data_IF_480894670902
#
_entry.id   IF_480894670902
#
_cell.length_a   1.000
_cell.length_b   1.000
_cell.length_c   1.000
_cell.angle_alpha   90.00
_cell.angle_beta   90.00
_cell.angle_gamma   90.00
#
_symmetry.space_group_name_H-M   'P 1'
#
loop_
_entity.id
_entity.type
_entity.pdbx_description
1 polymer ?
#
# COMPACT_ATOMS: atom_id res chain seq x y z
N UNK A 1 -12.99 -16.93 25.16
CA UNK A 1 -14.49 -17.08 25.59
C UNK A 1 -14.28 -18.04 26.68
N UNK A 2 -14.37 -17.63 28.39
CA UNK A 2 -14.64 -18.38 29.61
C UNK A 2 -15.63 -19.73 28.91
N UNK A 3 -14.34 -20.59 29.26
CA UNK A 3 -15.30 -21.93 29.32
C UNK A 3 -16.46 -22.22 29.83
N UNK A 4 -17.60 -23.00 29.24
CA UNK A 4 -18.58 -23.09 29.98
C UNK A 4 -18.75 -23.64 31.66
N UNK A 5 -19.09 -23.19 32.08
CA UNK A 5 -18.56 -23.94 33.82
C UNK A 5 -19.52 -25.09 34.02
N UNK A 6 -19.97 -25.52 33.26
CA UNK A 6 -20.76 -27.31 33.00
C UNK A 6 -19.55 -27.72 32.30
N UNK A 7 -19.02 -27.09 31.53
CA UNK A 7 -17.96 -27.98 31.01
C UNK A 7 -16.46 -28.26 31.27
N UNK A 8 -16.50 -27.57 32.32
CA UNK A 8 -15.36 -27.65 33.13
C UNK A 8 -15.48 -28.28 34.14
N UNK A 9 -16.55 -27.87 34.84
CA UNK A 9 -16.82 -29.43 35.98
C UNK A 9 -17.33 -30.47 35.52
N UNK A 10 -17.60 -31.10 34.42
CA UNK A 10 -17.15 -32.12 34.17
C UNK A 10 -16.31 -32.81 33.52
N UNK A 11 -15.55 -31.82 33.20
CA UNK A 11 -13.61 -32.37 33.30
C UNK A 11 -12.68 -32.60 34.17
N UNK A 12 -13.20 -31.61 35.08
CA UNK A 12 -12.31 -31.78 35.94
C UNK A 12 -13.16 -33.32 37.30
N UNK A 13 -14.67 -33.62 37.10
CA UNK A 13 -15.10 -34.51 38.22
C UNK A 13 -14.69 -35.75 37.22
N UNK A 14 -14.94 -36.29 36.05
CA UNK A 14 -14.15 -37.19 34.94
C UNK A 14 -12.66 -37.94 35.48
N UNK A 15 -11.57 -36.38 35.50
CA UNK A 15 -10.35 -36.71 36.01
C UNK A 15 -10.06 -36.76 37.19
N UNK A 16 -11.23 -36.08 38.51
CA UNK A 16 -10.94 -36.96 39.46
C UNK A 16 -11.36 -38.38 40.16
N UNK A 17 -12.10 -38.75 38.86
CA UNK A 17 -12.98 -40.38 39.05
C UNK A 17 -11.87 -40.78 38.20
N UNK A 18 -10.43 -40.87 37.41
CA UNK A 18 -9.06 -41.37 36.97
C UNK A 18 -9.75 -41.66 35.47
N UNK A 19 -10.88 -40.92 35.29
CA UNK A 19 -10.69 -41.23 33.45
C UNK A 19 -9.97 -40.39 32.62
N UNK A 20 -8.88 -41.31 31.73
CA UNK A 20 -8.27 -40.56 31.00
C UNK A 20 -8.43 -39.73 30.26
N UNK A 21 -7.48 -38.51 29.54
CA UNK A 21 -7.96 -37.35 29.15
C UNK A 21 -8.32 -38.50 27.62
N UNK A 22 -8.24 -39.31 27.06
CA UNK A 22 -8.40 -39.72 25.51
C UNK A 22 -10.16 -40.05 25.82
N UNK A 23 -10.02 -40.62 26.92
CA UNK A 23 -11.87 -40.85 27.27
C UNK A 23 -12.86 -39.95 27.26
N UNK A 24 -12.23 -38.39 28.11
CA UNK A 24 -13.03 -37.60 28.30
C UNK A 24 -13.05 -36.81 26.93
N UNK A 25 -12.33 -37.12 25.76
CA UNK A 25 -11.84 -35.93 24.20
C UNK A 25 -13.26 -37.37 23.48
N UNK A 26 -13.10 -38.41 23.42
CA UNK A 26 -14.02 -38.93 22.76
C UNK A 26 -15.29 -39.20 22.85
N UNK A 27 -15.63 -38.89 24.82
CA UNK A 27 -17.52 -39.11 25.12
C UNK A 27 -17.61 -37.24 24.82
N UNK A 28 -16.71 -36.35 24.96
CA UNK A 28 -17.43 -35.06 24.55
C UNK A 28 -17.32 -34.90 22.51
N UNK A 29 -16.56 -35.64 22.36
CA UNK A 29 -16.53 -35.57 20.53
C UNK A 29 -18.09 -35.80 20.42
N UNK A 30 -18.39 -36.93 20.70
CA UNK A 30 -19.63 -37.53 20.23
C UNK A 30 -20.80 -37.04 20.30
N UNK A 31 -20.71 -35.71 21.57
CA UNK A 31 -21.54 -34.97 22.15
C UNK A 31 -21.47 -33.66 21.37
N UNK A 32 -20.89 -33.97 19.81
CA UNK A 32 -21.41 -32.57 18.79
C UNK A 32 -20.35 -31.37 19.72
N UNK A 33 -19.10 -31.54 21.12
CA UNK A 33 -17.86 -30.84 21.47
C UNK A 33 -17.37 -30.19 20.30
N UNK A 34 -17.00 -29.05 20.30
CA UNK A 34 -15.90 -29.04 19.40
C UNK A 34 -14.88 -29.32 19.47
N UNK A 35 -13.75 -29.86 18.76
CA UNK A 35 -12.20 -29.88 19.44
C UNK A 35 -11.46 -29.05 20.28
N UNK A 36 -11.66 -27.82 19.54
CA UNK A 36 -11.37 -26.33 20.38
C UNK A 36 -11.83 -26.18 21.92
N UNK A 37 -13.30 -26.48 22.39
CA UNK A 37 -13.59 -26.75 23.61
C UNK A 37 -13.12 -27.81 24.69
N UNK A 38 -12.78 -29.18 23.80
CA UNK A 38 -12.72 -29.89 24.36
C UNK A 38 -11.00 -30.02 24.80
N UNK A 39 -10.02 -29.79 23.87
CA UNK A 39 -8.97 -29.38 24.34
C UNK A 39 -8.39 -28.10 24.99
N UNK A 40 -9.10 -27.12 25.24
CA UNK A 40 -9.59 -26.21 26.20
C UNK A 40 -9.90 -26.56 27.49
N UNK A 41 -10.80 -27.52 27.31
CA UNK A 41 -11.32 -27.92 29.01
C UNK A 41 -10.00 -29.23 29.40
N UNK A 42 -9.92 -29.90 28.51
CA UNK A 42 -8.30 -30.70 28.98
C UNK A 42 -7.36 -29.91 29.58
N UNK A 43 -7.09 -29.07 28.70
CA UNK A 43 -5.93 -28.10 29.12
C UNK A 43 -5.82 -27.51 30.40
N UNK A 44 -7.19 -26.65 30.75
CA UNK A 44 -7.46 -26.46 32.27
C UNK A 44 -7.33 -27.25 33.32
N UNK A 45 -6.82 -28.16 33.14
CA UNK A 45 -6.48 -29.47 34.56
C UNK A 45 -5.46 -30.26 34.13
N UNK A 46 -4.51 -30.20 35.16
CA UNK A 46 -3.63 -31.13 35.17
C UNK A 46 -3.91 -32.22 36.74
N UNK A 47 -3.50 -33.46 36.91
CA UNK A 47 -3.76 -34.56 37.86
C UNK A 47 -2.17 -34.80 38.57
N UNK A 48 -2.46 -34.34 39.77
CA UNK A 48 -1.33 -34.73 40.59
C UNK A 48 -1.65 -35.89 41.50
N UNK A 49 -0.85 -37.04 41.29
CA UNK A 49 -0.70 -38.08 41.79
C UNK A 49 -1.16 -37.98 43.48
N UNK A 50 -0.80 -36.93 44.40
CA UNK A 50 -0.73 -36.68 45.66
C UNK A 50 -2.35 -36.11 46.19
N UNK A 51 -2.25 -35.14 45.35
CA UNK A 51 -3.17 -33.38 45.51
C UNK A 51 -4.58 -33.82 44.13
N UNK A 52 -5.00 -34.49 43.71
CA UNK A 52 -6.12 -34.68 42.58
C UNK A 52 -5.54 -33.69 41.78
N UNK A 53 -7.03 -33.27 41.34
CA UNK A 53 -6.66 -31.98 39.93
C UNK A 53 -6.96 -31.06 40.11
N UNK A 54 -5.71 -30.41 39.78
CA UNK A 54 -4.75 -28.87 39.96
C UNK A 54 -5.75 -28.34 38.68
N UNK A 55 -6.38 -26.65 38.83
CA UNK A 55 -6.50 -26.30 37.80
C UNK A 55 -5.31 -25.41 37.16
N UNK A 56 -4.67 -25.68 36.06
CA UNK A 56 -3.62 -24.39 35.31
C UNK A 56 -4.04 -23.10 35.24
N UNK A 57 -3.25 -22.50 35.37
CA UNK A 57 -3.53 -20.64 35.23
C UNK A 57 -3.85 -20.81 33.79
N UNK A 58 -5.33 -19.95 33.22
CA UNK A 58 -5.14 -19.39 31.93
C UNK A 58 -4.76 -18.56 31.97
N UNK A 59 -3.48 -18.08 31.28
CA UNK A 59 -2.71 -16.54 31.39
C UNK A 59 -3.45 -16.07 29.90
N UNK A 60 -4.44 -15.18 30.47
CA UNK A 60 -4.99 -13.87 28.79
C UNK A 60 -4.30 -13.32 28.61
N UNK A 61 -3.45 -14.03 27.42
CA UNK A 61 -2.82 -13.19 26.40
C UNK A 61 -3.30 -12.52 25.22
N UNK A 62 -5.07 -12.51 25.67
CA UNK A 62 -5.94 -11.94 24.88
C UNK A 62 -5.58 -10.76 24.10
N UNK A 63 -5.52 -9.76 25.25
CA UNK A 63 -5.12 -8.48 24.54
C UNK A 63 -3.61 -8.11 23.68
N UNK A 64 -2.51 -9.02 23.82
CA UNK A 64 -1.55 -8.98 23.03
C UNK A 64 -1.51 -10.00 21.83
N UNK A 65 -2.94 -10.59 21.53
CA UNK A 65 -3.03 -11.39 20.36
C UNK A 65 -4.08 -10.69 19.29
N UNK A 66 -5.04 -9.71 20.58
CA UNK A 66 -5.85 -9.00 19.06
C UNK A 66 -4.91 -7.84 18.85
N UNK A 67 -3.91 -7.56 19.60
CA UNK A 67 -2.93 -6.71 19.17
C UNK A 67 -1.86 -6.83 17.74
N UNK A 68 -1.65 -8.16 18.07
CA UNK A 68 -0.92 -9.11 17.22
C UNK A 68 -1.38 -8.94 15.78
N UNK A 69 -2.87 -9.14 15.78
CA UNK A 69 -3.79 -9.52 14.95
C UNK A 69 -4.37 -8.69 13.77
N UNK A 70 -4.45 -7.34 14.54
CA UNK A 70 -4.82 -5.88 14.80
C UNK A 70 -4.02 -5.64 13.70
N UNK A 71 -2.32 -5.61 14.17
CA UNK A 71 -1.51 -5.08 12.91
C UNK A 71 -1.12 -6.04 11.82
N UNK A 72 -0.98 -7.47 12.15
CA UNK A 72 -0.71 -8.47 10.85
C UNK A 72 -2.43 -7.65 9.83
N UNK A 73 -3.43 -7.52 10.23
CA UNK A 73 -4.27 -7.35 9.35
C UNK A 73 -4.33 -5.79 8.88
N UNK A 74 -3.74 -4.81 9.70
CA UNK A 74 -3.49 -3.45 9.05
C UNK A 74 -2.09 -3.93 8.12
N UNK A 75 -1.06 -4.31 8.27
CA UNK A 75 -0.21 -4.24 7.53
C UNK A 75 -0.11 -5.00 6.29
N UNK A 76 -1.26 -6.02 6.45
CA UNK A 76 -1.88 -6.73 5.00
C UNK A 76 -2.60 -5.88 4.41
N UNK A 77 -3.56 -5.30 4.99
CA UNK A 77 -4.23 -4.02 3.95
C UNK A 77 -3.91 -3.06 3.38
N UNK A 78 -2.51 -2.50 4.24
CA UNK A 78 -1.41 -1.39 3.41
C UNK A 78 -0.50 -2.10 2.25
N UNK A 79 -0.42 -3.34 2.58
CA UNK A 79 0.42 -4.11 1.03
C UNK A 79 -0.77 -4.43 0.21
N UNK A 80 -1.93 -4.58 0.17
CA UNK A 80 -3.08 -4.24 -0.94
C UNK A 80 -3.49 -3.23 -1.93
N UNK A 81 -3.43 -2.48 -0.47
CA UNK A 81 -3.99 -1.21 -1.10
C UNK A 81 -2.89 -0.18 -1.78
N UNK A 82 -1.38 -0.29 -1.80
CA UNK A 82 -0.65 0.03 -2.35
C UNK A 82 0.02 -0.57 -3.38
N UNK A 83 -0.65 -1.87 -3.45
CA UNK A 83 -0.21 -2.87 -4.89
C UNK A 83 -1.34 -2.36 -5.66
N UNK A 84 -2.80 -2.32 -5.20
CA UNK A 84 -3.54 -1.67 -6.16
C UNK A 84 -3.29 -0.46 -7.00
N UNK A 85 -2.91 0.65 -5.91
CA UNK A 85 -2.61 1.83 -6.10
C UNK A 85 -1.24 1.95 -7.30
N UNK A 86 -0.49 0.92 -7.22
CA UNK A 86 1.06 1.06 -8.33
C UNK A 86 0.14 0.40 -9.20
N UNK A 87 -0.42 -0.77 -9.69
CA UNK A 87 -1.27 -1.20 -10.37
C UNK A 87 -2.14 -0.34 -11.42
N UNK A 88 -2.66 0.53 -10.75
CA UNK A 88 -3.44 1.53 -11.25
C UNK A 88 -2.92 2.59 -11.98
N UNK A 89 -1.87 3.12 -11.58
CA UNK A 89 -0.73 4.44 -11.82
C UNK A 89 -0.60 3.70 -12.82
N UNK A 90 0.61 2.61 -13.09
CA UNK A 90 0.97 1.62 -13.87
C UNK A 90 -0.19 1.58 -15.18
N UNK A 91 -1.25 1.32 -15.05
CA UNK A 91 -2.31 1.27 -15.94
C UNK A 91 -2.79 2.46 -16.87
N UNK A 92 -2.53 3.83 -15.63
CA UNK A 92 -2.93 5.05 -16.22
C UNK A 92 -1.65 5.61 -17.33
N UNK A 93 -0.17 5.42 -16.87
CA UNK A 93 0.61 5.16 -18.00
C UNK A 93 0.64 5.10 -18.96
N UNK A 94 0.44 3.42 -18.62
CA UNK A 94 0.73 3.33 -20.32
C UNK A 94 -0.50 2.99 -21.06
N UNK A 95 -1.57 3.43 -20.63
CA UNK A 95 -3.05 4.02 -21.36
C UNK A 95 -3.71 5.30 -21.00
N UNK A 96 -2.90 6.45 -21.34
CA UNK A 96 -3.54 7.75 -21.82
C UNK A 96 -4.40 8.06 -22.25
N UNK A 97 -5.63 9.01 -21.53
CA UNK A 97 -7.04 9.24 -22.30
C UNK A 97 -6.58 10.76 -22.37
N UNK A 98 -7.53 10.92 -23.34
CA UNK A 98 -7.78 12.40 -23.35
C UNK A 98 -7.87 13.16 -22.67
N UNK A 99 -7.19 14.44 -22.17
CA UNK A 99 -7.61 15.43 -20.82
C UNK A 99 -6.52 15.31 -19.43
N UNK A 100 -5.81 13.54 -19.50
CA UNK A 100 -4.95 13.15 -19.05
C UNK A 100 -3.42 14.34 -18.56
N UNK A 101 -3.63 15.34 -17.15
CA UNK A 101 -2.16 15.98 -17.10
C UNK A 101 -1.84 15.45 -15.87
N UNK A 102 -1.00 14.30 -16.29
CA UNK A 102 -0.28 13.93 -14.95
C UNK A 102 0.05 14.65 -13.30
N UNK A 103 -0.70 14.94 -13.13
CA UNK A 103 -0.52 16.31 -11.78
C UNK A 103 0.37 15.52 -10.96
N UNK A 104 1.42 16.42 -10.70
CA UNK A 104 2.69 16.20 -10.08
C UNK A 104 2.02 15.87 -7.96
N UNK A 105 0.21 15.67 -8.12
CA UNK A 105 -0.15 14.43 -7.02
C UNK A 105 -0.04 13.57 -7.59
N UNK A 106 -0.32 13.21 -8.61
CA UNK A 106 -0.60 11.26 -8.70
C UNK A 106 1.03 10.32 -8.34
N UNK A 107 2.03 11.40 -9.10
CA UNK A 107 3.62 10.39 -9.15
C UNK A 107 3.73 10.56 -7.41
N UNK A 108 3.53 11.69 -6.74
CA UNK A 108 3.61 11.89 -5.35
C UNK A 108 3.12 10.50 -4.74
N UNK A 109 1.76 10.05 -5.26
CA UNK A 109 1.33 9.00 -4.45
C UNK A 109 1.57 7.59 -4.61
N UNK A 110 2.26 7.41 -6.09
CA UNK A 110 3.01 6.13 -6.50
C UNK A 110 4.22 6.40 -5.76
N UNK A 111 4.89 7.49 -5.79
CA UNK A 111 5.90 7.40 -4.63
C UNK A 111 6.23 6.94 -3.27
N UNK A 112 4.85 7.72 -2.86
CA UNK A 112 4.09 7.15 -1.06
C UNK A 112 3.87 5.57 -1.03
N UNK A 113 3.17 5.04 -2.49
CA UNK A 113 2.98 3.77 -2.31
C UNK A 113 4.19 2.93 -2.56
N UNK A 114 4.90 2.92 -3.15
CA UNK A 114 6.38 2.25 -3.31
C UNK A 114 6.87 2.30 -1.86
N UNK A 115 6.67 3.47 -0.69
CA UNK A 115 7.66 3.47 0.16
C UNK A 115 6.67 2.71 1.03
N UNK A 116 5.74 3.07 0.93
CA UNK A 116 4.57 2.04 1.92
C UNK A 116 4.89 0.26 2.04
N UNK A 117 4.92 -0.07 0.78
CA UNK A 117 5.38 -1.26 0.24
C UNK A 117 6.73 -1.88 1.04
N UNK A 118 7.45 -0.84 0.65
CA UNK A 118 9.48 -1.10 1.48
C UNK A 118 9.01 -1.71 2.56
N UNK A 119 8.07 -1.13 3.27
CA UNK A 119 8.33 -1.11 4.40
C UNK A 119 7.26 -2.08 5.50
N UNK A 120 6.36 -1.98 4.81
CA UNK A 120 4.98 -3.07 5.07
C UNK A 120 5.11 -4.63 4.51
N UNK A 121 5.21 -4.81 3.15
CA UNK A 121 5.43 -6.15 2.74
C UNK A 121 6.61 -6.74 3.68
N UNK A 122 7.64 -6.66 4.00
CA UNK A 122 9.09 -7.25 4.90
C UNK A 122 8.19 -7.21 6.33
N UNK A 123 7.52 -6.05 6.91
CA UNK A 123 6.74 -6.75 8.21
C UNK A 123 5.86 -7.30 8.06
N UNK A 124 4.51 -7.65 6.77
CA UNK A 124 3.87 -8.34 7.15
C UNK A 124 4.38 -9.59 6.75
N UNK A 125 5.45 -9.95 5.83
CA UNK A 125 5.79 -11.35 5.81
C UNK A 125 6.83 -11.52 6.97
N UNK A 126 7.28 -10.97 7.81
CA UNK A 126 7.61 -11.34 9.38
C UNK A 126 6.79 -11.19 10.39
N UNK A 127 5.76 -10.67 10.80
CA UNK A 127 4.14 -11.14 11.81
C UNK A 127 3.90 -12.28 11.10
N UNK A 128 3.72 -12.88 9.27
CA UNK A 128 3.13 -13.80 9.09
C UNK A 128 3.64 -15.44 9.28
N UNK A 129 5.25 -15.13 9.43
CA UNK A 129 5.94 -15.97 9.43
C UNK A 129 6.22 -16.18 10.99
N UNK A 130 6.06 -15.43 11.99
CA UNK A 130 6.03 -15.18 13.29
C UNK A 130 4.67 -16.44 13.59
N UNK A 131 3.50 -16.11 13.12
CA UNK A 131 2.49 -16.61 13.25
C UNK A 131 2.05 -18.31 12.86
N UNK A 132 2.44 -18.25 11.92
CA UNK A 132 2.63 -19.98 11.53
C UNK A 132 4.29 -20.66 12.33
N UNK A 133 4.78 -19.97 12.96
CA UNK A 133 5.71 -21.01 14.13
C UNK A 133 4.88 -21.06 14.95
N UNK A 134 4.62 -20.02 15.52
CA UNK A 134 3.51 -20.09 16.68
C UNK A 134 2.59 -21.10 16.70
N UNK A 135 1.95 -21.22 15.80
CA UNK A 135 0.85 -22.48 15.25
C UNK A 135 1.64 -23.99 15.41
N UNK A 136 2.64 -23.74 14.85
CA UNK A 136 3.74 -25.58 15.19
C UNK A 136 4.26 -25.97 16.40
N UNK A 137 4.73 -24.66 16.89
CA UNK A 137 5.22 -25.15 18.42
C UNK A 137 3.86 -25.56 19.68
N UNK A 138 2.57 -24.97 19.29
CA UNK A 138 1.97 -25.36 20.39
C UNK A 138 0.32 -25.88 19.99
N UNK A 139 -0.11 -26.77 19.60
CA UNK A 139 -1.38 -27.58 19.43
C UNK A 139 -2.37 -27.16 20.41
N UNK A 140 -1.87 -27.45 21.11
CA UNK A 140 -2.98 -26.89 22.46
C UNK A 140 -3.44 -25.76 22.65
N UNK A 141 -3.01 -24.53 22.13
CA UNK A 141 -3.54 -23.27 22.43
C UNK A 141 -3.25 -22.40 21.10
N UNK A 142 -4.71 -23.41 20.52
CA UNK A 142 -5.23 -22.99 19.14
C UNK A 142 -5.61 -21.49 19.05
N UNK A 143 -4.91 -20.26 18.83
CA UNK A 143 -5.19 -18.89 18.80
C UNK A 143 -6.03 -18.89 17.44
N UNK A 144 -7.11 -20.25 17.75
CA UNK A 144 -7.86 -19.59 16.13
C UNK A 144 -8.74 -19.22 15.97
N UNK A 145 -9.57 -18.10 16.75
CA UNK A 145 -10.89 -17.39 16.98
C UNK A 145 -10.38 -16.12 16.63
N UNK A 146 -9.39 -15.32 16.41
CA UNK A 146 -8.88 -14.64 15.92
C UNK A 146 -8.62 -14.42 14.51
N UNK A 147 -7.74 -15.19 14.41
CA UNK A 147 -6.77 -15.43 12.79
C UNK A 147 -8.14 -16.15 12.02
N UNK A 148 -9.29 -16.41 12.23
CA UNK A 148 -10.29 -17.18 11.26
C UNK A 148 -11.04 -15.97 11.18
N UNK A 149 -11.72 -15.03 12.31
CA UNK A 149 -12.15 -13.96 11.73
C UNK A 149 -11.69 -13.11 10.82
N UNK A 150 -10.33 -12.72 11.04
CA UNK A 150 -9.74 -12.08 10.08
C UNK A 150 -9.69 -12.23 8.47
N UNK A 151 -9.12 -14.20 8.56
CA UNK A 151 -9.44 -14.15 7.17
C UNK A 151 -10.77 -14.23 6.72
N UNK A 152 -11.96 -14.62 7.11
CA UNK A 152 -13.40 -14.34 7.42
C UNK A 152 -13.09 -12.59 6.69
N UNK A 153 -13.27 -11.42 7.54
CA UNK A 153 -12.95 -10.40 7.06
C UNK A 153 -12.55 -10.38 5.95
N UNK A 154 -11.26 -10.92 5.82
CA UNK A 154 -10.22 -10.69 4.32
C UNK A 154 -11.44 -10.98 3.18
N UNK A 155 -12.14 -11.87 2.73
CA UNK A 155 -12.73 -12.72 1.92
C UNK A 155 -13.93 -11.88 1.91
N UNK A 156 -14.46 -11.58 3.19
CA UNK A 156 -15.79 -10.48 3.01
C UNK A 156 -15.40 -9.05 2.10
N UNK A 157 -14.28 -8.82 2.59
CA UNK A 157 -13.74 -7.39 1.69
C UNK A 157 -13.70 -7.55 0.80
N UNK A 158 -12.91 -8.28 0.12
CA UNK A 158 -12.45 -9.05 -1.25
C UNK A 158 -14.11 -9.06 -2.16
N UNK A 159 -15.12 -9.91 -1.61
CA UNK A 159 -16.02 -10.54 -1.92
C UNK A 159 -16.90 -8.89 -2.00
N UNK A 160 -16.93 -7.65 -0.69
CA UNK A 160 -17.34 -6.63 -1.55
C UNK A 160 -17.19 -5.77 -2.61
N UNK A 161 -15.34 -5.79 -2.69
CA UNK A 161 -14.37 -5.58 -3.73
C UNK A 161 -14.85 -5.84 -5.49
N UNK A 162 -15.10 -6.90 -5.05
CA UNK A 162 -15.70 -7.45 -6.56
C UNK A 162 -17.06 -6.89 -6.69
N UNK A 163 -17.80 -6.85 -5.93
CA UNK A 163 -19.08 -6.65 -5.92
C UNK A 163 -19.52 -4.50 -6.57
N UNK A 164 -18.61 -4.62 -5.67
CA UNK A 164 -18.29 -2.90 -6.55
C UNK A 164 -17.29 -2.53 -7.10
N UNK A 165 -16.39 -2.98 -7.82
CA UNK A 165 -16.17 -3.25 -9.36
C UNK A 165 -16.67 -3.79 -10.26
N UNK A 166 -17.70 -4.84 -10.04
CA UNK A 166 -18.69 -5.39 -11.18
C UNK A 166 -20.05 -4.17 -11.52
N UNK A 167 -20.38 -3.28 -10.11
CA UNK A 167 -21.51 -2.33 -10.10
C UNK A 167 -20.95 -1.41 -10.98
N UNK A 168 -19.73 -0.64 -10.95
CA UNK A 168 -18.70 0.08 -11.43
C UNK A 168 -18.73 -0.30 -12.63
N UNK A 169 -18.40 -1.58 -13.83
CA UNK A 169 -18.00 -2.15 -14.57
C UNK A 169 -19.25 -2.07 -15.46
N UNK A 170 -20.35 -2.37 -15.04
CA UNK A 170 -21.91 -1.91 -15.53
C UNK A 170 -22.40 -0.49 -15.83
N UNK A 171 -22.11 -0.11 -14.48
CA UNK A 171 -22.72 1.38 -14.68
C UNK A 171 -21.70 2.01 -15.89
N UNK A 172 -20.30 2.08 -16.21
CA UNK A 172 -19.37 2.25 -17.18
C UNK A 172 -20.19 2.19 -18.62
N UNK A 173 -20.52 0.70 -18.31
CA UNK A 173 -20.58 -0.37 -20.15
C UNK A 173 -21.82 0.47 -20.21
N UNK A 174 -23.12 0.98 -19.57
CA UNK A 174 -24.57 1.39 -19.78
C UNK A 174 -24.05 2.91 -20.24
N UNK A 175 -22.93 3.88 -19.33
CA UNK A 175 -22.80 4.84 -19.83
C UNK A 175 -22.26 5.16 -21.11
N UNK A 176 -22.04 4.33 -21.87
CA UNK A 176 -21.36 4.01 -23.08
C UNK A 176 -19.63 4.48 -22.77
N UNK A 177 -18.96 4.66 -21.51
CA UNK A 177 -17.68 5.37 -21.17
C UNK A 177 -16.81 4.12 -20.69
N UNK A 178 -16.79 2.90 -21.35
CA UNK A 178 -16.06 1.76 -21.26
C UNK A 178 -14.91 2.12 -22.04
N UNK A 179 -13.76 2.55 -21.25
CA UNK A 179 -12.61 2.90 -21.66
C UNK A 179 -12.00 1.22 -21.54
N UNK A 180 -10.47 1.14 -22.44
CA UNK A 180 -9.53 0.21 -22.16
C UNK A 180 -8.50 -0.08 -20.84
N UNK A 181 -8.53 1.00 -20.71
CA UNK A 181 -7.86 1.11 -18.98
C UNK A 181 -8.70 0.85 -18.03
N UNK A 182 -10.04 1.28 -18.22
CA UNK A 182 -10.86 0.94 -17.48
C UNK A 182 -11.08 -0.35 -16.67
N UNK A 183 -11.52 -1.31 -18.02
CA UNK A 183 -11.04 -2.54 -18.11
C UNK A 183 -10.00 -2.95 -17.34
N UNK A 184 -8.63 -2.54 -17.97
CA UNK A 184 -7.23 -3.09 -17.14
C UNK A 184 -8.14 -2.57 -15.66
N UNK A 185 -8.13 -1.89 -15.36
CA UNK A 185 -8.36 -1.53 -13.65
C UNK A 185 -8.74 -2.19 -13.17
N UNK A 186 -10.85 -2.73 -13.34
CA UNK A 186 -11.01 -3.23 -12.94
C UNK A 186 -10.92 -4.87 -13.02
N UNK A 187 -10.05 -5.61 -14.32
CA UNK A 187 -9.28 -6.59 -14.26
C UNK A 187 -8.10 -6.76 -13.12
N UNK A 188 -7.73 -5.59 -12.77
CA UNK A 188 -6.37 -5.56 -11.35
C UNK A 188 -7.26 -5.67 -9.91
N UNK A 189 -8.27 -5.14 -9.85
CA UNK A 189 -9.31 -5.69 -9.10
C UNK A 189 -9.47 -7.12 -8.94
N UNK A 190 -10.26 -7.65 -9.75
CA UNK A 190 -10.56 -8.99 -9.73
C UNK A 190 -9.41 -9.93 -9.47
N UNK A 191 -7.86 -9.71 -10.43
CA UNK A 191 -7.23 -10.11 -10.04
C UNK A 191 -6.63 -10.69 -8.52
N UNK A 192 -6.21 -9.41 -7.68
CA UNK A 192 -6.18 -9.21 -6.38
C UNK A 192 -7.12 -9.78 -5.59
N UNK A 193 -8.27 -9.52 -5.65
CA UNK A 193 -9.60 -9.79 -4.97
C UNK A 193 -8.97 -11.43 -4.90
N UNK A 194 -9.35 -12.03 -6.10
CA UNK A 194 -8.80 -13.36 -6.35
C UNK A 194 -7.54 -14.07 -5.04
N UNK A 195 -6.58 -13.08 -5.64
CA UNK A 195 -5.02 -13.72 -4.62
C UNK A 195 -5.49 -13.92 -3.36
N UNK A 196 -6.49 -12.68 -2.64
CA UNK A 196 -6.88 -12.74 -1.21
C UNK A 196 -7.49 -13.42 -1.64
N UNK A 197 -8.77 -14.02 -1.94
CA UNK A 197 -9.49 -15.41 -1.67
C UNK A 197 -8.96 -16.76 -1.63
N UNK A 198 -7.80 -16.72 -2.42
CA UNK A 198 -7.08 -17.70 -2.58
C UNK A 198 -6.11 -18.16 -1.30
N UNK A 199 -5.12 -16.68 -0.83
CA UNK A 199 -4.34 -17.13 -0.18
C UNK A 199 -5.11 -17.28 1.35
N UNK A 200 -6.34 -16.76 1.78
CA UNK A 200 -7.03 -16.76 2.75
C UNK A 200 -7.90 -18.21 3.35
N UNK A 201 -8.26 -18.71 1.87
CA UNK A 201 -8.66 -20.23 1.55
C UNK A 201 -7.99 -21.26 2.14
N UNK A 202 -6.73 -21.30 1.86
CA UNK A 202 -5.44 -21.90 1.95
C UNK A 202 -5.14 -21.86 3.25
N UNK A 203 -5.27 -20.93 3.84
CA UNK A 203 -5.20 -20.89 5.27
C UNK A 203 -5.95 -21.54 6.62
N UNK A 204 -7.73 -21.73 6.03
CA UNK A 204 -8.46 -22.32 6.47
C UNK A 204 -8.19 -23.70 6.24
N UNK A 205 -8.00 -24.63 5.23
CA UNK A 205 -7.94 -25.44 4.94
C UNK A 205 -6.87 -26.30 5.09
N UNK A 206 -5.30 -25.46 5.35
CA UNK A 206 -4.52 -26.48 6.51
C UNK A 206 -4.76 -26.26 7.52
N UNK A 207 -5.42 -25.56 8.20
CA UNK A 207 -6.18 -26.33 9.45
C UNK A 207 -6.96 -27.55 9.83
N UNK A 208 -6.99 -27.71 8.86
CA UNK A 208 -8.00 -29.56 9.30
C UNK A 208 -7.37 -30.51 8.18
N UNK A 209 -6.10 -30.36 7.52
CA UNK A 209 -5.23 -31.57 6.92
C UNK A 209 -3.91 -31.10 6.56
N UNK A 210 -3.43 -31.38 8.39
CA UNK A 210 -2.07 -31.39 8.10
C UNK A 210 -1.09 -32.70 7.67
N UNK A 211 -1.83 -33.62 6.88
CA UNK A 211 -1.58 -34.91 6.87
C UNK A 211 -1.21 -35.13 5.25
N UNK A 212 -1.97 -34.18 4.27
CA UNK A 212 -1.74 -34.47 3.37
C UNK A 212 -1.81 -33.07 1.81
N UNK A 213 -1.18 -32.08 2.48
CA UNK A 213 -0.48 -31.76 1.60
C UNK A 213 1.23 -31.35 0.91
N UNK A 214 1.28 -31.53 -0.30
CA UNK A 214 2.48 -31.46 -1.13
C UNK A 214 3.32 -30.60 -0.61
N UNK A 215 4.61 -30.61 -0.23
CA UNK A 215 5.78 -29.56 -0.31
C UNK A 215 5.87 -28.23 -1.35
N UNK A 216 5.14 -28.43 -2.50
CA UNK A 216 5.35 -27.63 -3.63
C UNK A 216 4.05 -26.67 -3.61
N UNK A 217 2.49 -27.38 -3.01
CA UNK A 217 1.42 -25.84 -3.07
C UNK A 217 1.54 -25.56 -1.79
N UNK A 218 2.42 -25.83 -0.77
CA UNK A 218 2.65 -24.73 0.80
C UNK A 218 3.87 -23.82 0.10
N UNK A 219 4.85 -24.20 -0.92
CA UNK A 219 5.58 -23.11 -1.57
C UNK A 219 5.48 -22.15 -2.66
N UNK A 220 4.52 -22.35 -3.00
CA UNK A 220 3.94 -21.62 -4.14
C UNK A 220 2.60 -20.81 -3.36
N UNK A 221 1.79 -21.37 -2.17
CA UNK A 221 0.81 -20.27 -1.14
C UNK A 221 2.00 -19.20 -0.66
N UNK A 222 3.44 -19.42 0.05
CA UNK A 222 3.95 -18.68 0.55
C UNK A 222 4.47 -17.61 -0.42
N UNK A 223 5.23 -17.85 -1.34
CA UNK A 223 5.60 -16.96 -2.65
C UNK A 223 5.36 -16.57 -3.17
N UNK A 224 3.85 -17.07 -3.60
CA UNK A 224 2.43 -15.84 -4.67
C UNK A 224 2.71 -14.58 -4.24
N UNK A 225 2.41 -14.22 -2.55
CA UNK A 225 1.83 -12.49 -2.28
C UNK A 225 3.42 -11.96 -2.33
N UNK A 226 4.75 -12.59 -1.84
CA UNK A 226 5.87 -11.42 -2.26
C UNK A 226 6.46 -11.27 -3.54
N UNK A 227 6.60 -12.19 -4.20
CA UNK A 227 6.83 -12.30 -5.62
C UNK A 227 5.88 -11.40 -6.49
N UNK A 228 4.57 -11.25 -5.86
CA UNK A 228 3.62 -10.15 -6.45
C UNK A 228 3.83 -8.98 -6.35
N UNK A 229 4.58 -8.54 -4.98
CA UNK A 229 4.85 -7.10 -4.57
C UNK A 229 5.77 -6.61 -5.05
N UNK A 230 7.34 -7.66 -4.54
CA UNK A 230 8.41 -6.87 -5.47
C UNK A 230 8.09 -6.64 -7.35
N UNK A 231 7.03 -7.52 -7.46
CA UNK A 231 7.01 -7.66 -9.12
C UNK A 231 6.56 -6.02 -9.72
N UNK A 232 5.77 -5.98 -8.69
CA UNK A 232 4.64 -4.84 -8.83
C UNK A 232 5.98 -3.17 -8.66
N UNK A 233 6.94 -3.62 -7.17
CA UNK A 233 7.97 -2.62 -6.86
C UNK A 233 8.47 -2.52 -7.93
N UNK A 234 9.62 -4.03 -8.72
CA UNK A 234 10.41 -3.43 -9.58
C UNK A 234 10.08 -3.09 -11.17
N UNK A 235 8.93 -3.02 -11.35
CA UNK A 235 8.22 -2.30 -12.34
C UNK A 235 7.82 -0.80 -12.29
N UNK A 236 7.83 -0.53 -11.09
CA UNK A 236 7.68 0.59 -10.54
C UNK A 236 8.59 1.33 -10.51
N UNK A 237 9.58 1.25 -10.25
CA UNK A 237 11.13 1.94 -9.87
C UNK A 237 11.59 2.01 -11.19
N UNK A 238 11.22 0.79 -12.55
CA UNK A 238 11.28 0.89 -14.07
C UNK A 238 10.64 2.13 -14.65
N UNK A 239 9.41 2.43 -14.58
CA UNK A 239 8.86 3.55 -14.71
C UNK A 239 8.69 4.59 -14.50
N UNK A 240 8.93 4.64 -12.74
CA UNK A 240 8.44 5.69 -12.08
C UNK A 240 9.94 6.32 -11.90
N UNK A 241 10.64 5.46 -11.59
CA UNK A 241 12.14 5.92 -11.62
C UNK A 241 12.50 5.90 -10.41
N UNK A 242 13.85 5.91 -10.04
CA UNK A 242 14.51 5.93 -8.76
C UNK A 242 14.32 7.37 -7.87
N UNK A 243 15.33 7.44 -6.09
CA UNK A 243 15.46 9.19 -6.29
C UNK A 243 16.27 9.79 -6.90
N UNK A 244 17.02 9.23 -7.81
CA UNK A 244 18.10 10.25 -9.12
C UNK A 244 16.95 10.99 -9.47
N UNK A 245 16.34 10.44 -9.83
CA UNK A 245 14.96 11.10 -10.91
C UNK A 245 14.33 12.01 -10.03
N UNK A 246 14.10 11.84 -8.64
CA UNK A 246 12.93 12.60 -7.89
C UNK A 246 13.98 13.86 -7.75
N UNK A 247 15.19 14.02 -7.83
CA UNK A 247 15.53 14.99 -7.39
C UNK A 247 15.56 15.94 -8.70
N UNK A 248 16.10 15.22 -9.79
CA UNK A 248 16.14 16.00 -10.73
C UNK A 248 15.03 17.13 -11.28
N UNK A 249 13.69 16.21 -11.31
CA UNK A 249 12.71 16.94 -11.37
C UNK A 249 12.38 17.91 -10.10
N UNK A 250 12.53 17.94 -8.79
CA UNK A 250 12.61 18.66 -8.42
C UNK A 250 13.35 20.13 -8.36
N UNK A 251 15.22 19.96 -8.89
CA UNK A 251 15.58 20.94 -9.10
C UNK A 251 14.95 21.77 -10.90
N UNK A 252 14.28 20.90 -11.30
CA UNK A 252 13.41 21.74 -12.46
C UNK A 252 12.27 22.11 -12.03
N UNK A 253 11.65 22.00 -11.13
CA UNK A 253 10.52 22.45 -10.22
C UNK A 253 10.99 24.04 -9.96
N UNK A 254 12.28 23.62 -9.49
CA UNK A 254 12.72 25.33 -8.49
C UNK A 254 12.94 26.19 -9.94
N UNK A 255 14.08 25.64 -10.61
CA UNK A 255 14.55 26.00 -12.22
C UNK A 255 13.59 26.96 -12.70
N UNK A 256 12.09 26.26 -12.85
CA UNK A 256 10.84 26.60 -13.76
C UNK A 256 10.00 27.94 -12.63
N UNK A 257 9.99 27.59 -11.46
CA UNK A 257 9.19 28.37 -10.46
C UNK A 257 10.15 30.50 -9.95
N UNK A 258 11.63 30.17 -10.16
CA UNK A 258 12.22 31.07 -10.12
C UNK A 258 12.62 31.61 -11.66
N UNK A 259 12.06 31.19 -12.95
CA UNK A 259 12.08 31.57 -13.97
C UNK A 259 10.64 32.29 -13.93
N UNK A 260 9.73 31.60 -13.59
CA UNK A 260 8.62 32.69 -13.54
C UNK A 260 8.36 33.83 -13.15
N UNK A 261 8.73 33.45 -11.36
CA UNK A 261 9.21 35.02 -10.35
C UNK A 261 9.83 36.03 -10.80
N UNK A 262 10.83 35.93 -11.48
CA UNK A 262 12.14 36.41 -12.46
C UNK A 262 11.02 36.88 -13.57
N UNK A 263 10.38 36.63 -14.41
CA UNK A 263 9.73 36.90 -15.43
C UNK A 263 8.66 37.95 -15.31
N UNK A 264 8.03 37.60 -13.84
CA UNK A 264 7.09 38.63 -13.66
C UNK A 264 7.77 40.29 -12.96
N UNK A 265 8.38 40.05 -12.23
CA UNK A 265 9.74 41.15 -11.94
C UNK A 265 10.20 41.72 -12.88
N UNK A 266 10.77 40.95 -13.90
CA UNK A 266 11.61 42.08 -14.63
C UNK A 266 10.34 42.56 -15.78
N UNK A 267 9.23 41.55 -15.98
CA UNK A 267 8.36 42.29 -16.51
C UNK A 267 7.74 43.71 -15.49
N UNK A 268 7.97 43.81 -14.67
CA UNK A 268 7.15 44.93 -13.89
C UNK A 268 8.12 45.93 -13.51
N UNK A 269 9.57 45.79 -13.79
CA UNK A 269 10.81 46.63 -13.31
C UNK A 269 10.67 47.17 -14.55
N UNK A 270 10.84 46.67 -15.14
CA UNK A 270 10.85 47.15 -17.42
C UNK A 270 9.71 48.16 -17.26
N UNK A 271 8.27 48.03 -16.92
CA UNK A 271 7.16 48.83 -17.03
C UNK A 271 6.84 49.45 -16.60
N UNK A 272 7.61 50.21 -15.15
CA UNK A 272 8.26 50.29 -14.38
C UNK A 272 9.10 51.83 -14.95
N UNK A 273 9.94 51.65 -16.07
CA UNK A 273 11.26 52.54 -15.95
C UNK A 273 10.57 53.05 -17.22
N UNK A 274 9.31 53.07 -17.96
CA UNK A 274 9.09 53.29 -19.25
C UNK A 274 10.03 53.67 -20.66
N UNK A 275 10.59 52.70 -20.85
CA UNK A 275 11.56 52.78 -21.96
C UNK A 275 11.47 51.14 -22.33
N UNK A 276 12.01 51.60 -24.01
CA UNK A 276 12.08 49.90 -24.80
C UNK A 276 12.76 49.20 -24.04
N UNK A 277 12.34 47.16 -24.22
CA UNK A 277 13.24 46.50 -23.36
C UNK A 277 14.71 46.51 -23.95
N UNK A 278 15.91 46.22 -23.04
CA UNK A 278 17.33 46.81 -23.67
C UNK A 278 17.75 45.21 -24.68
N UNK A 279 18.40 45.96 -24.83
CA UNK A 279 19.51 44.63 -26.19
C UNK A 279 19.95 43.28 -24.88
N UNK A 280 20.72 44.25 -23.94
CA UNK A 280 20.98 43.06 -22.47
C UNK A 280 20.77 43.65 -20.74
N UNK A 281 20.11 42.52 -20.34
CA UNK A 281 19.87 42.84 -19.21
C UNK A 281 20.08 41.52 -18.49
N UNK A 282 20.23 41.62 -17.21
CA UNK A 282 20.96 40.97 -15.89
C UNK A 282 19.14 40.10 -15.17
N UNK A 283 18.43 39.53 -15.48
CA UNK A 283 17.41 39.38 -14.72
C UNK A 283 17.42 39.04 -13.22
N UNK A 284 18.50 39.39 -12.49
CA UNK A 284 18.60 39.28 -11.14
C UNK A 284 18.50 40.56 -10.43
N UNK A 285 18.74 41.65 -11.58
CA UNK A 285 18.85 43.42 -10.97
C UNK A 285 17.47 43.67 -11.26
N UNK A 286 16.49 43.14 -11.78
CA UNK A 286 15.11 43.19 -11.27
C UNK A 286 14.38 42.45 -10.24
N UNK A 287 14.92 41.75 -9.46
CA UNK A 287 14.14 40.96 -8.42
C UNK A 287 13.89 41.71 -7.43
N UNK A 288 12.77 41.40 -6.78
CA UNK A 288 12.47 42.04 -6.01
C UNK A 288 12.48 41.24 -4.51
N UNK A 289 12.83 40.15 -4.35
CA UNK A 289 12.82 40.02 -3.32
C UNK A 289 14.33 38.85 -3.58
N UNK A 290 15.44 38.98 -4.06
CA UNK A 290 16.53 38.11 -4.70
C UNK A 290 16.65 36.46 -3.38
N UNK A 291 16.68 37.00 -2.00
CA UNK A 291 16.73 36.14 -0.98
C UNK A 291 15.22 34.71 -1.22
N UNK A 292 14.42 35.22 -1.70
CA UNK A 292 13.61 33.89 -1.44
C UNK A 292 13.83 33.22 -3.06
N UNK A 293 14.34 33.42 -4.23
CA UNK A 293 15.01 32.96 -5.24
C UNK A 293 15.67 31.65 -4.94
N UNK A 294 16.04 30.57 -5.65
CA UNK A 294 16.97 29.73 -5.01
C UNK A 294 17.67 29.66 -6.39
N UNK A 295 19.26 29.38 -5.79
CA UNK A 295 20.82 29.30 -6.10
C UNK A 295 20.54 29.51 -7.85
N UNK A 296 18.77 28.22 -8.73
CA UNK A 296 19.23 27.98 -9.82
C UNK A 296 18.44 29.81 -10.80
N UNK A 297 17.81 30.66 -9.94
CA UNK A 297 17.74 32.00 -10.47
C UNK A 297 18.87 32.42 -11.36
N UNK A 298 20.04 32.78 -11.11
CA UNK A 298 21.37 33.17 -11.28
C UNK A 298 21.30 32.18 -12.66
N UNK A 299 20.85 31.35 -13.07
CA UNK A 299 21.32 30.88 -14.60
C UNK A 299 20.38 31.09 -15.62
N UNK A 300 19.30 31.78 -15.08
CA UNK A 300 18.30 32.47 -16.42
C UNK A 300 19.00 33.24 -17.06
N UNK A 301 19.07 32.93 -18.71
CA UNK A 301 19.20 34.14 -19.56
C UNK A 301 18.32 34.71 -20.09
N UNK A 302 18.31 36.14 -20.57
CA UNK A 302 17.49 36.92 -21.02
C UNK A 302 17.63 36.85 -22.67
N UNK A 303 16.66 37.11 -23.33
CA UNK A 303 17.08 37.56 -25.00
C UNK A 303 16.12 38.14 -25.24
N UNK A 304 16.68 39.61 -25.67
CA UNK A 304 15.28 40.40 -26.79
C UNK A 304 14.53 40.14 -27.69
N UNK A 305 13.42 40.20 -28.21
CA UNK A 305 12.82 39.58 -28.78
C UNK A 305 11.98 41.18 -29.68
N UNK A 306 11.80 42.02 -29.08
CA UNK A 306 11.28 43.14 -29.93
C UNK A 306 11.69 44.22 -28.78
N UNK A 307 11.08 45.69 -29.42
CA UNK A 307 10.90 46.23 -28.43
C UNK A 307 10.07 46.65 -26.93
N UNK A 308 9.17 45.76 -27.48
CA UNK A 308 8.63 45.46 -25.99
C UNK A 308 8.10 43.93 -25.74
N UNK A 309 8.97 43.54 -26.08
CA UNK A 309 9.20 41.61 -25.39
C UNK A 309 10.49 41.32 -25.76
N UNK A 310 10.21 40.75 -24.40
CA UNK A 310 11.22 39.99 -24.11
C UNK A 310 11.28 38.15 -23.73
N UNK A 311 12.20 37.43 -23.73
CA UNK A 311 12.10 35.86 -22.98
C UNK A 311 13.34 35.76 -21.88
N UNK A 312 12.82 34.92 -21.20
CA UNK A 312 13.70 34.21 -20.23
C UNK A 312 13.34 32.86 -20.32
N UNK A 313 15.20 32.18 -20.14
CA UNK A 313 14.78 30.83 -20.41
C UNK A 313 16.05 30.29 -19.19
N UNK A 314 15.63 29.05 -19.21
CA UNK A 314 16.58 28.50 -18.24
C UNK A 314 16.62 26.88 -18.81
N UNK A 315 17.89 26.18 -18.50
CA UNK A 315 17.47 24.91 -18.76
C UNK A 315 16.95 23.50 -17.72
N UNK A 316 16.17 22.64 -18.44
CA UNK A 316 15.74 21.48 -17.12
C UNK A 316 16.57 20.25 -18.01
N UNK A 317 16.17 19.45 -16.72
CA UNK A 317 17.21 17.86 -16.89
C UNK A 317 16.29 16.97 -16.96
N UNK A 318 14.96 16.96 -16.79
CA UNK A 318 13.67 16.07 -17.41
C UNK A 318 12.62 17.09 -18.12
N UNK A 319 12.72 17.21 -19.40
CA UNK A 319 11.87 18.05 -19.60
C UNK A 319 10.38 17.24 -19.92
N UNK A 320 10.75 16.27 -20.49
CA UNK A 320 8.60 15.07 -20.36
C UNK A 320 7.93 15.27 -19.54
N UNK A 321 8.90 15.54 -18.32
CA UNK A 321 8.23 15.85 -16.95
C UNK A 321 7.84 16.67 -16.59
N UNK A 322 8.38 18.32 -17.10
CA UNK A 322 8.18 19.23 -16.85
C UNK A 322 6.97 19.84 -16.85
N UNK A 323 6.75 20.48 -15.96
CA UNK A 323 5.55 21.09 -15.85
C UNK A 323 5.49 22.56 -16.44
N UNK A 324 5.19 22.93 -17.56
CA UNK A 324 5.34 24.20 -18.81
C UNK A 324 4.10 25.29 -18.64
N UNK A 325 3.61 25.15 -17.49
CA UNK A 325 2.78 26.31 -17.19
C UNK A 325 3.27 27.57 -17.74
N UNK A 326 2.61 28.34 -18.02
CA UNK A 326 2.72 29.83 -18.44
C UNK A 326 4.29 30.00 -19.37
N UNK A 327 4.57 29.13 -19.92
CA UNK A 327 5.87 29.32 -21.12
C UNK A 327 5.88 27.67 -21.82
N UNK A 328 7.09 27.93 -22.81
CA UNK A 328 7.05 26.99 -23.76
C UNK A 328 7.95 25.92 -23.59
N UNK A 329 8.46 24.79 -23.89
CA UNK A 329 10.00 23.54 -23.41
C UNK A 329 10.51 23.62 -25.08
N UNK A 330 11.57 24.36 -25.08
CA UNK A 330 11.75 23.98 -26.94
C UNK A 330 13.42 22.77 -26.37
N UNK A 331 12.93 21.15 -26.35
CA UNK A 331 14.08 20.67 -25.98
C UNK A 331 13.94 20.10 -24.61
N UNK A 332 15.16 20.88 -24.22
CA UNK A 332 15.30 21.00 -22.68
C UNK A 332 15.43 22.25 -22.01
N UNK A 333 15.03 23.30 -22.92
CA UNK A 333 15.15 24.86 -22.76
C UNK A 333 13.70 25.06 -22.29
N UNK A 334 13.48 25.34 -20.83
CA UNK A 334 11.89 26.16 -20.95
C UNK A 334 12.36 27.80 -20.60
N UNK A 335 10.80 28.17 -22.11
CA UNK A 335 11.29 29.38 -21.65
C UNK A 335 10.02 30.40 -21.44
N UNK A 336 9.67 32.18 -21.09
CA UNK A 336 8.96 32.20 -20.69
C UNK A 336 9.01 33.52 -21.83
N UNK A 337 7.86 33.88 -22.38
CA UNK A 337 7.86 35.34 -23.18
C UNK A 337 6.51 36.20 -22.70
N UNK A 338 7.19 37.42 -21.92
CA UNK A 338 6.16 38.28 -21.69
C UNK A 338 6.73 40.17 -22.82
N UNK A 339 5.23 40.41 -22.88
CA UNK A 339 5.41 41.37 -23.25
C UNK A 339 5.39 42.92 -22.29
N UNK A 340 6.11 43.92 -22.63
CA UNK A 340 5.64 45.13 -21.89
C UNK A 340 4.07 45.98 -22.18
N UNK A 341 3.36 46.54 -21.76
CA UNK A 341 2.73 47.33 -22.14
C UNK A 341 3.57 48.68 -22.70
#
# INVERSE_FOLDING_TARGET
MQLPPDLSNFVRDALSNGHSKDDIATSLACSNWTSQEIDQALGAWSVDEKIGTIPQPMRSSAAWDALFYALLFSAFGMVIGNILTLIFGQITLWLPEAGDTYSSNGLRNLRWSMAALIIFTPAFLWLHHRDMRASLANSANKFGAPRRWLSAIAIFAAAIALLCDGIYLIYRFLDGDLTVRFLCKSGAVALVAFVVIQYFRQDRLEGKDLAQTSRGDRFLANWLSPSLALLVLGLSFWTIGGPAQGRMEHHDRLRISDTRSLARDVADCLASADKDVPDSLDPMTCAHNPHRLSGYASSVTYERLSQKRFQLCTNVEVPERAWTYGGELKGNRYCIDRTIK
#
